data_IF_349292834565
#
_entry.id   IF_349292834565
#
_cell.length_a   1.000
_cell.length_b   1.000
_cell.length_c   1.000
_cell.angle_alpha   90.00
_cell.angle_beta   90.00
_cell.angle_gamma   90.00
#
_symmetry.space_group_name_H-M   'P 1'
#
loop_
_entity.id
_entity.type
_entity.pdbx_description
1 polymer ?
#
# COMPACT_ATOMS: atom_id res chain seq x y z
N UNK A 1 23.13 39.58 27.14
CA UNK A 1 22.82 38.21 27.57
C UNK A 1 23.01 37.52 26.23
N UNK A 2 23.54 36.62 26.44
CA UNK A 2 24.25 35.77 25.30
C UNK A 2 22.93 34.63 24.90
N UNK A 3 22.57 35.05 23.71
CA UNK A 3 21.33 33.41 23.65
C UNK A 3 22.42 32.13 23.72
N UNK A 4 21.69 30.86 23.83
CA UNK A 4 22.48 29.56 23.71
C UNK A 4 22.44 29.51 22.48
N UNK A 5 23.26 28.37 21.62
CA UNK A 5 23.61 27.87 20.17
C UNK A 5 22.31 27.04 20.82
N UNK A 6 21.48 27.12 19.44
CA UNK A 6 20.83 25.86 19.04
C UNK A 6 21.54 24.99 18.49
N UNK A 7 21.12 23.56 19.59
CA UNK A 7 21.44 22.36 19.39
C UNK A 7 21.42 21.85 17.74
N UNK A 8 22.33 21.44 16.78
CA UNK A 8 21.51 20.77 15.53
C UNK A 8 20.86 19.67 16.15
N UNK A 9 19.43 19.96 15.53
CA UNK A 9 18.96 19.17 15.13
C UNK A 9 19.27 18.06 14.32
N UNK A 10 19.58 16.60 14.78
CA UNK A 10 20.24 15.68 14.21
C UNK A 10 19.30 15.50 13.10
N UNK A 11 18.81 15.46 12.11
CA UNK A 11 17.95 15.35 10.93
C UNK A 11 17.81 13.92 10.99
N UNK A 12 16.40 13.40 10.49
CA UNK A 12 16.37 11.72 10.17
C UNK A 12 17.29 11.29 9.35
N UNK A 13 18.32 10.58 9.58
CA UNK A 13 19.35 10.31 8.25
C UNK A 13 18.78 9.18 7.30
N UNK A 14 18.68 9.64 6.23
CA UNK A 14 18.39 8.43 5.69
C UNK A 14 18.98 6.97 5.45
N UNK A 15 18.99 6.17 5.92
CA UNK A 15 19.84 5.13 5.77
C UNK A 15 20.51 4.43 4.42
N UNK A 16 19.51 4.82 3.10
CA UNK A 16 20.24 4.63 1.72
C UNK A 16 19.32 3.16 1.59
N UNK A 17 17.50 2.98 2.21
CA UNK A 17 17.11 2.15 1.72
C UNK A 17 16.01 2.36 0.43
N UNK A 18 16.10 1.60 -0.72
CA UNK A 18 15.13 1.92 -1.56
C UNK A 18 13.89 2.67 -1.24
N UNK A 19 13.67 3.62 -2.54
CA UNK A 19 12.71 4.54 -2.49
C UNK A 19 11.91 4.30 -3.80
N UNK A 20 10.33 4.63 -4.32
CA UNK A 20 9.81 4.36 -5.51
C UNK A 20 9.92 6.14 -5.98
N UNK A 21 10.76 5.85 -6.83
CA UNK A 21 10.07 7.28 -7.57
C UNK A 21 9.39 7.86 -8.61
N UNK A 22 8.84 6.94 -8.98
CA UNK A 22 7.70 7.21 -10.29
C UNK A 22 6.61 6.30 -10.23
N UNK A 23 5.73 6.09 -8.83
CA UNK A 23 4.75 4.76 -8.32
C UNK A 23 3.66 4.36 -9.37
N UNK A 24 3.44 3.73 -9.67
CA UNK A 24 2.05 3.33 -10.27
C UNK A 24 1.48 2.16 -9.53
N UNK A 25 0.34 2.62 -8.90
CA UNK A 25 -0.84 1.88 -7.98
C UNK A 25 -1.88 0.70 -9.03
N UNK A 26 -1.59 -0.25 -8.80
CA UNK A 26 -2.70 -1.18 -9.62
C UNK A 26 -3.69 -1.65 -8.18
N UNK A 27 -4.77 -1.40 -7.79
CA UNK A 27 -5.69 -1.41 -6.95
C UNK A 27 -6.28 -3.30 -7.33
N UNK A 28 -5.91 -3.96 -6.17
CA UNK A 28 -6.33 -5.53 -6.67
C UNK A 28 -7.60 -5.49 -5.83
N UNK A 29 -8.93 -5.62 -6.17
CA UNK A 29 -10.05 -5.94 -5.28
C UNK A 29 -9.79 -7.41 -4.46
N UNK A 30 -10.01 -7.82 -3.26
CA UNK A 30 -9.85 -9.40 -2.68
C UNK A 30 -11.81 -9.48 -2.66
N UNK A 31 -12.08 -10.44 -2.94
CA UNK A 31 -13.96 -10.75 -2.70
C UNK A 31 -14.31 -11.83 -4.09
N UNK A 32 -15.17 -12.18 -3.49
CA UNK A 32 -16.36 -13.21 -4.21
C UNK A 32 -16.42 -12.57 -5.68
N UNK A 33 -16.77 -11.29 -5.92
CA UNK A 33 -16.74 -10.81 -7.03
C UNK A 33 -16.25 -9.15 -7.19
N UNK A 34 -16.28 -8.21 -8.36
CA UNK A 34 -15.51 -6.83 -8.22
C UNK A 34 -16.39 -6.10 -7.56
N UNK A 35 -17.56 -6.37 -7.57
CA UNK A 35 -18.62 -5.37 -6.62
C UNK A 35 -19.00 -5.61 -5.61
N UNK A 36 -17.82 -6.59 -4.91
CA UNK A 36 -17.80 -6.98 -3.22
C UNK A 36 -17.56 -6.09 -2.68
N UNK A 37 -16.70 -5.22 -3.01
CA UNK A 37 -15.98 -3.89 -2.50
C UNK A 37 -16.62 -2.90 -2.88
N UNK A 38 -17.20 -1.94 -1.30
CA UNK A 38 -18.09 -1.39 -1.18
C UNK A 38 -17.23 0.04 -2.53
N UNK A 39 -16.06 0.43 -2.61
CA UNK A 39 -15.63 1.49 -3.26
C UNK A 39 -15.21 0.92 -4.91
N UNK A 40 -15.72 -0.22 -5.27
CA UNK A 40 -15.29 -0.47 -6.89
C UNK A 40 -15.08 0.56 -8.11
N UNK A 41 -16.13 1.07 -7.87
CA UNK A 41 -16.05 2.43 -9.41
C UNK A 41 -15.12 3.22 -8.54
N UNK A 42 -15.31 3.70 -7.53
CA UNK A 42 -14.02 5.02 -7.63
C UNK A 42 -12.91 4.81 -7.00
N UNK A 43 -12.76 3.89 -6.70
CA UNK A 43 -11.30 3.17 -6.35
C UNK A 43 -9.66 3.91 -7.41
N UNK A 44 -10.19 3.47 -8.57
CA UNK A 44 -9.46 3.68 -9.84
C UNK A 44 -9.00 5.14 -9.62
N UNK A 45 -10.29 5.80 -9.98
CA UNK A 45 -10.49 7.60 -9.54
C UNK A 45 -9.59 8.37 -8.38
N UNK A 46 -9.55 7.35 -7.49
CA UNK A 46 -9.15 7.75 -6.05
C UNK A 46 -7.92 7.73 -6.01
N UNK A 47 -7.05 6.60 -6.64
CA UNK A 47 -5.43 6.15 -6.50
C UNK A 47 -4.91 7.19 -7.51
N UNK A 48 -5.88 7.70 -8.66
CA UNK A 48 -5.34 8.58 -10.03
C UNK A 48 -5.44 9.90 -9.63
N UNK A 49 -6.19 10.25 -8.82
CA UNK A 49 -6.28 11.72 -8.12
C UNK A 49 -4.93 11.96 -7.11
N UNK A 50 -5.05 10.89 -6.02
CA UNK A 50 -4.02 10.70 -4.94
C UNK A 50 -2.89 10.71 -5.63
N UNK A 51 -1.98 10.22 -6.64
CA UNK A 51 -0.58 9.64 -7.13
C UNK A 51 -0.53 11.23 -8.34
N UNK A 52 -1.40 11.96 -8.25
CA UNK A 52 -1.38 13.30 -9.04
C UNK A 52 -1.47 14.18 -8.38
N UNK A 53 -1.23 14.44 -6.96
CA UNK A 53 -1.92 15.38 -5.83
C UNK A 53 -0.39 15.84 -5.29
N UNK A 54 -0.63 17.08 -4.75
CA UNK A 54 0.77 17.61 -4.01
C UNK A 54 1.20 16.64 -2.80
N UNK A 55 0.15 15.74 -2.43
CA UNK A 55 0.34 14.60 -1.37
C UNK A 55 1.76 14.21 -1.77
N UNK A 56 1.64 14.06 -3.02
CA UNK A 56 2.91 12.76 -3.46
C UNK A 56 4.43 14.21 -3.40
N UNK A 57 4.30 15.18 -3.76
CA UNK A 57 5.17 16.09 -3.49
C UNK A 57 5.87 16.36 -2.20
N UNK A 58 4.89 15.64 -1.24
CA UNK A 58 5.51 16.11 0.53
C UNK A 58 6.62 15.25 0.58
N UNK A 59 6.88 13.90 -0.48
CA UNK A 59 7.82 12.90 -0.16
C UNK A 59 8.96 13.50 -0.47
N UNK A 60 9.19 14.81 -1.07
CA UNK A 60 10.73 15.46 -1.93
C UNK A 60 11.60 15.09 -0.71
N UNK A 61 11.24 15.26 1.16
CA UNK A 61 12.26 14.75 2.09
C UNK A 61 13.00 13.44 1.82
N UNK A 62 12.16 12.33 1.21
CA UNK A 62 12.83 11.70 0.60
C UNK A 62 13.52 11.18 -0.44
N UNK A 63 14.05 12.35 -1.21
CA UNK A 63 14.68 12.65 -2.55
C UNK A 63 16.32 11.70 -2.48
N UNK A 64 16.52 10.93 -3.09
CA UNK A 64 18.11 10.62 -2.95
C UNK A 64 18.54 11.51 -4.68
N UNK A 65 19.12 11.08 -5.12
CA UNK A 65 20.52 10.99 -6.34
C UNK A 65 19.16 10.95 -7.45
N UNK A 66 17.88 10.91 -7.03
CA UNK A 66 16.42 10.73 -8.47
C UNK A 66 15.67 11.14 -7.08
N UNK A 67 14.68 12.04 -8.21
CA UNK A 67 13.45 12.83 -7.56
C UNK A 67 12.23 11.69 -7.36
N UNK A 68 11.36 11.65 -6.68
CA UNK A 68 10.12 10.91 -6.41
C UNK A 68 9.57 12.27 -7.18
N UNK A 69 8.04 11.49 -7.75
CA UNK A 69 7.69 12.39 -8.90
C UNK A 69 6.19 11.71 -8.83
N UNK A 70 5.28 12.54 -9.20
CA UNK A 70 4.00 12.11 -9.08
C UNK A 70 3.96 10.82 -9.93
N UNK A 71 2.81 10.17 -10.28
CA UNK A 71 2.50 8.78 -10.44
C UNK A 71 1.21 9.28 -11.08
N UNK A 72 0.80 7.37 -11.31
CA UNK A 72 -0.53 7.19 -11.86
C UNK A 72 -1.22 5.80 -11.30
N UNK A 73 -2.11 5.60 -11.42
CA UNK A 73 -2.94 4.91 -11.12
C UNK A 73 -3.47 3.96 -12.32
N UNK A 74 -3.35 2.14 -12.79
CA UNK A 74 -3.84 1.43 -13.40
C UNK A 74 -5.46 0.85 -12.82
N UNK A 75 -5.78 0.15 -14.19
CA UNK A 75 -7.45 -0.73 -14.11
C UNK A 75 -6.88 -1.25 -13.16
N UNK A 76 -8.04 -1.86 -12.07
CA UNK A 76 -8.04 -2.24 -10.90
C UNK A 76 -8.41 -3.90 -11.45
N UNK A 77 -7.36 -5.06 -10.60
CA UNK A 77 -7.82 -6.51 -10.99
C UNK A 77 -8.29 -6.84 -9.57
N UNK A 78 -8.56 -8.14 -9.82
CA UNK A 78 -9.43 -9.16 -8.96
C UNK A 78 -8.98 -10.27 -8.56
N UNK A 79 -8.93 -10.67 -7.34
CA UNK A 79 -8.73 -11.82 -6.91
C UNK A 79 -9.65 -12.41 -6.28
N UNK A 80 -10.89 -13.15 -6.96
CA UNK A 80 -11.85 -14.64 -6.67
C UNK A 80 -11.41 -15.48 -5.48
N UNK A 81 -12.39 -14.96 -4.86
CA UNK A 81 -12.32 -15.60 -3.18
C UNK A 81 -13.56 -15.89 -2.48
N UNK A 82 -14.16 -17.07 -1.68
CA UNK A 82 -15.15 -17.16 -1.41
C UNK A 82 -14.75 -17.76 0.15
N UNK A 83 -13.72 -17.66 0.58
CA UNK A 83 -12.74 -17.46 1.90
C UNK A 83 -13.29 -16.30 2.63
N UNK A 84 -13.78 -16.45 3.85
CA UNK A 84 -13.60 -15.46 5.16
C UNK A 84 -12.66 -15.19 5.80
N UNK A 85 -11.36 -15.59 5.41
CA UNK A 85 -10.11 -15.54 5.99
C UNK A 85 -9.19 -15.79 5.04
N UNK A 86 -8.26 -14.70 4.98
CA UNK A 86 -6.97 -14.38 3.78
C UNK A 86 -5.62 -14.27 4.99
N UNK A 87 -5.09 -15.34 4.76
CA UNK A 87 -3.50 -14.92 5.46
C UNK A 87 -2.53 -14.17 4.50
N UNK A 88 -1.56 -13.59 4.90
CA UNK A 88 -1.13 -12.95 4.28
C UNK A 88 0.14 -13.92 3.15
N UNK A 89 -0.08 -15.35 3.29
CA UNK A 89 0.59 -16.00 2.56
C UNK A 89 -0.21 -16.23 1.25
N UNK A 90 -1.81 -16.13 1.05
CA UNK A 90 -2.19 -16.20 0.79
C UNK A 90 -2.77 -15.14 -0.50
N UNK A 91 -2.63 -14.10 -0.14
CA UNK A 91 -2.16 -13.26 -0.83
C UNK A 91 -0.84 -12.84 -1.53
N UNK A 92 -0.10 -13.59 -1.09
CA UNK A 92 1.56 -13.84 -1.92
C UNK A 92 0.97 -14.38 -2.76
N UNK A 93 1.10 -15.44 -2.63
CA UNK A 93 0.68 -16.18 -3.57
C UNK A 93 -0.58 -16.16 -5.21
N UNK A 94 -1.65 -15.70 -4.55
CA UNK A 94 -2.59 -14.80 -5.08
C UNK A 94 -1.93 -13.93 -6.30
N UNK A 95 -0.84 -12.91 -5.65
CA UNK A 95 -0.11 -11.86 -6.60
C UNK A 95 0.90 -12.78 -7.54
N UNK A 96 1.45 -13.83 -6.72
CA UNK A 96 2.13 -14.56 -7.75
C UNK A 96 1.94 -15.79 -8.66
N UNK A 97 0.48 -16.10 -8.58
CA UNK A 97 -0.60 -16.33 -9.80
C UNK A 97 -0.92 -15.39 -10.41
N UNK A 98 -0.83 -14.28 -10.61
CA UNK A 98 -1.13 -13.09 -10.84
C UNK A 98 0.10 -12.82 -12.08
N UNK A 99 0.65 -12.51 -11.47
CA UNK A 99 2.34 -12.59 -12.23
C UNK A 99 2.41 -13.92 -13.34
N UNK A 100 2.56 -14.98 -12.82
CA UNK A 100 2.42 -16.16 -13.75
C UNK A 100 1.67 -16.28 -14.40
N UNK A 101 0.28 -15.82 -14.62
CA UNK A 101 -0.25 -15.83 -15.56
C UNK A 101 -0.16 -14.37 -16.98
N UNK A 102 0.04 -13.08 -16.11
CA UNK A 102 0.67 -12.16 -17.04
C UNK A 102 -0.12 -11.28 -17.28
N UNK A 103 -1.68 -11.03 -15.75
CA UNK A 103 -2.56 -10.17 -15.45
C UNK A 103 -1.83 -9.28 -14.97
N UNK A 104 -0.67 -9.22 -13.96
CA UNK A 104 0.15 -8.05 -13.69
C UNK A 104 0.98 -8.13 -14.31
N UNK A 105 1.84 -7.31 -14.04
CA UNK A 105 3.54 -7.25 -14.53
C UNK A 105 4.35 -5.92 -13.38
N UNK A 106 5.22 -6.92 -12.70
CA UNK A 106 5.36 -6.43 -11.06
C UNK A 106 6.68 -5.13 -11.92
N UNK A 107 6.93 -4.05 -11.39
CA UNK A 107 8.61 -3.17 -11.92
C UNK A 107 8.58 -2.49 -10.54
N UNK A 108 9.78 -1.94 -10.66
CA UNK A 108 10.52 -1.07 -9.43
C UNK A 108 9.64 -0.22 -9.33
N UNK A 109 8.72 0.28 -9.89
CA UNK A 109 7.46 1.45 -9.83
C UNK A 109 6.71 0.81 -9.38
N UNK A 110 6.24 -0.74 -9.74
CA UNK A 110 4.49 -1.02 -9.39
C UNK A 110 4.21 -1.30 -7.79
N UNK A 111 3.07 -0.64 -7.20
CA UNK A 111 2.67 -1.20 -6.43
C UNK A 111 1.73 -1.47 -6.36
N UNK A 112 0.81 -2.83 -5.85
CA UNK A 112 -0.28 -3.43 -5.84
C UNK A 112 -0.98 -3.08 -4.35
N UNK A 113 -2.31 -2.77 -4.59
CA UNK A 113 -2.92 -2.18 -3.11
C UNK A 113 -4.05 -3.03 -3.30
N UNK A 114 -4.22 -4.31 -2.44
CA UNK A 114 -4.83 -5.08 -2.31
C UNK A 114 -5.89 -4.42 -1.26
N UNK A 115 -7.01 -5.05 -1.58
CA UNK A 115 -8.49 -4.24 -0.89
C UNK A 115 -9.25 -5.00 -0.34
N UNK A 116 -9.64 -5.88 0.60
CA UNK A 116 -10.44 -7.05 1.09
C UNK A 116 -11.53 -6.19 0.76
N UNK A 117 -12.65 -7.11 0.70
CA UNK A 117 -14.00 -6.85 0.59
C UNK A 117 -14.58 -7.49 2.27
N UNK A 118 -15.69 -6.80 2.39
CA UNK A 118 -16.35 -6.66 3.71
C UNK A 118 -16.37 -8.63 4.20
N UNK A 119 -16.51 -8.79 4.77
CA UNK A 119 -16.49 -10.09 5.56
C UNK A 119 -15.36 -11.11 5.63
N UNK A 120 -14.27 -10.15 4.73
CA UNK A 120 -12.36 -10.89 4.68
C UNK A 120 -11.73 -10.61 6.17
N UNK A 121 -11.77 -11.52 6.98
CA UNK A 121 -10.47 -10.81 7.68
C UNK A 121 -9.33 -11.33 6.93
N UNK A 122 -7.94 -10.38 7.12
CA UNK A 122 -6.97 -10.60 6.77
C UNK A 122 -5.80 -11.50 8.19
N UNK A 123 -5.16 -12.38 8.03
CA UNK A 123 -4.40 -12.26 8.85
C UNK A 123 -2.25 -11.89 8.47
N UNK A 124 -1.75 -11.37 9.50
CA UNK A 124 -0.54 -11.19 9.33
C UNK A 124 -0.26 -11.59 9.77
N UNK A 125 1.33 -12.22 10.22
CA UNK A 125 2.35 -12.88 11.60
C UNK A 125 1.39 -13.14 12.63
N UNK A 126 0.14 -14.09 12.20
CA UNK A 126 -0.65 -14.63 13.33
C UNK A 126 -1.50 -13.25 14.06
N UNK A 127 -1.33 -12.43 13.87
CA UNK A 127 -2.34 -10.67 14.46
C UNK A 127 -3.53 -10.72 13.20
N UNK A 128 -4.88 -10.50 13.43
CA UNK A 128 -6.12 -10.71 12.61
C UNK A 128 -6.03 -8.82 12.33
N UNK A 129 -6.52 -8.36 11.16
CA UNK A 129 -7.14 -7.06 10.87
C UNK A 129 -8.40 -7.02 11.61
N UNK A 130 -8.67 -5.59 11.98
CA UNK A 130 -9.79 -5.04 12.67
C UNK A 130 -9.60 -5.59 13.92
N UNK A 131 -9.12 -5.90 14.53
CA UNK A 131 -8.68 -6.35 15.57
C UNK A 131 -6.81 -5.96 16.39
N UNK A 132 -6.32 -5.89 15.80
CA UNK A 132 -5.06 -5.73 15.95
C UNK A 132 -4.07 -4.47 14.51
N UNK A 133 -4.91 -4.89 13.56
CA UNK A 133 -4.16 -3.62 12.68
C UNK A 133 -5.37 -3.27 11.97
N UNK A 134 -4.78 -1.91 11.42
CA UNK A 134 -5.72 -1.33 10.15
C UNK A 134 -5.60 -1.54 8.54
N UNK A 135 -4.28 -2.21 8.14
CA UNK A 135 -3.65 -2.11 7.11
C UNK A 135 -2.24 -2.14 7.31
N UNK A 136 -1.19 -2.79 5.85
CA UNK A 136 -0.17 -2.94 5.85
C UNK A 136 0.25 -3.03 4.67
N UNK A 137 1.99 -2.79 4.85
CA UNK A 137 2.35 -2.48 3.04
C UNK A 137 3.66 -3.82 3.34
N UNK A 138 4.26 -4.57 2.24
CA UNK A 138 5.38 -5.39 2.68
C UNK A 138 5.24 -6.08 0.86
N UNK A 139 6.70 -6.53 1.02
CA UNK A 139 7.41 -7.09 -0.51
C UNK A 139 6.83 -8.67 -0.41
N UNK A 140 7.48 -9.48 -1.25
CA UNK A 140 7.76 -10.71 -2.14
C UNK A 140 8.65 -10.56 -2.90
N UNK A 141 9.77 -11.89 -2.70
CA UNK A 141 10.66 -12.18 -3.64
C UNK A 141 9.77 -13.05 -4.62
N UNK A 142 9.74 -12.85 -6.27
CA UNK A 142 9.38 -13.32 -7.68
C UNK A 142 10.89 -14.47 -7.90
N UNK A 143 10.24 -15.33 -8.44
CA UNK A 143 10.60 -16.55 -9.18
C UNK A 143 12.25 -15.75 -10.54
N UNK A 144 12.19 -14.87 -10.65
CA UNK A 144 12.75 -14.17 -11.69
C UNK A 144 13.60 -13.27 -10.73
N UNK A 145 13.70 -13.62 -9.56
CA UNK A 145 14.68 -12.52 -8.43
C UNK A 145 14.43 -11.21 -8.62
N UNK A 146 13.52 -10.45 -9.22
CA UNK A 146 12.67 -8.89 -9.06
C UNK A 146 11.92 -9.24 -7.25
N UNK A 147 11.54 -7.94 -7.10
CA UNK A 147 10.61 -7.57 -5.86
C UNK A 147 9.01 -7.44 -6.13
N UNK A 148 8.15 -7.75 -5.92
CA UNK A 148 6.89 -7.20 -6.02
C UNK A 148 6.80 -6.40 -4.22
N UNK A 149 6.49 -4.99 -4.81
CA UNK A 149 5.85 -4.37 -3.69
C UNK A 149 3.97 -4.25 -3.87
N UNK A 150 3.42 -4.60 -2.44
CA UNK A 150 1.95 -4.57 -2.26
C UNK A 150 1.37 -3.47 -0.91
N UNK A 151 0.60 -3.56 -1.15
CA UNK A 151 -0.55 -2.90 0.41
C UNK A 151 -1.64 -4.07 0.20
N UNK A 152 -1.79 -4.20 1.72
CA UNK A 152 -3.05 -5.09 1.90
C UNK A 152 -4.05 -3.85 3.09
N UNK A 153 -5.42 -3.50 2.67
CA UNK A 153 -6.04 -2.59 3.13
C UNK A 153 -7.50 -3.50 3.61
N UNK A 154 -7.46 -3.99 4.55
CA UNK A 154 -8.75 -4.68 4.93
C UNK A 154 -10.09 -4.13 4.45
N UNK A 155 -10.98 -4.56 5.39
CA UNK A 155 -12.42 -3.40 5.34
C UNK A 155 -12.23 -2.45 6.69
N UNK A 156 -12.06 -1.47 6.22
CA UNK A 156 -11.66 -0.57 7.68
C UNK A 156 -13.28 -0.44 8.16
N UNK A 157 -14.51 -0.43 7.93
CA UNK A 157 -15.78 -0.45 8.41
C UNK A 157 -15.61 -1.22 10.17
N UNK A 158 -14.80 -0.79 10.96
CA UNK A 158 -14.69 -1.67 12.12
C UNK A 158 -14.28 -0.50 13.04
N UNK A 159 -14.07 -0.75 14.41
CA UNK A 159 -14.11 0.00 15.48
C UNK A 159 -12.21 0.56 15.47
N UNK A 160 -11.80 -0.47 15.26
CA UNK A 160 -10.42 0.00 15.62
C UNK A 160 -10.04 0.78 13.97
N UNK A 161 -10.24 0.97 12.49
CA UNK A 161 -9.65 1.40 12.02
C UNK A 161 -10.69 2.47 11.29
N UNK A 162 -11.84 2.65 11.95
CA UNK A 162 -13.05 3.57 11.49
C UNK A 162 -12.45 4.80 12.66
N UNK A 163 -13.69 5.97 12.83
CA UNK A 163 -13.44 7.27 13.26
C UNK A 163 -12.69 8.27 12.59
N UNK A 164 -13.23 8.26 11.53
CA UNK A 164 -13.70 9.25 10.61
C UNK A 164 -15.11 9.53 10.44
N UNK A 165 -15.34 10.45 9.29
CA UNK A 165 -17.07 11.35 9.05
C UNK A 165 -17.38 9.68 8.33
N UNK A 166 -16.80 9.04 7.70
CA UNK A 166 -17.45 7.97 6.93
C UNK A 166 -16.76 6.91 6.50
N UNK A 167 -16.93 5.87 6.02
CA UNK A 167 -16.37 4.50 5.95
C UNK A 167 -15.41 4.74 4.80
N UNK A 168 -16.12 5.57 3.43
CA UNK A 168 -15.19 6.38 2.65
C UNK A 168 -13.50 6.94 3.05
N UNK A 169 -13.78 7.75 4.07
CA UNK A 169 -12.67 8.32 4.11
C UNK A 169 -11.72 7.68 5.33
N UNK A 170 -12.38 6.31 5.74
CA UNK A 170 -11.43 5.86 6.86
C UNK A 170 -10.64 4.94 5.48
N UNK A 171 -11.14 4.45 4.10
CA UNK A 171 -10.68 3.71 3.23
C UNK A 171 -9.53 4.80 2.69
N UNK A 172 -9.79 5.95 2.58
CA UNK A 172 -8.87 6.93 1.98
C UNK A 172 -7.69 7.04 2.80
N UNK A 173 -7.95 7.72 3.83
CA UNK A 173 -7.16 7.43 4.69
C UNK A 173 -6.04 6.15 5.30
N UNK A 174 -6.64 4.81 5.13
CA UNK A 174 -5.71 3.89 4.83
C UNK A 174 -4.90 3.55 4.11
N UNK A 175 -5.59 3.54 2.77
CA UNK A 175 -5.14 4.05 0.88
C UNK A 175 -3.75 4.70 0.88
N UNK A 176 -3.96 5.93 1.83
CA UNK A 176 -3.20 7.37 1.84
C UNK A 176 -1.37 6.79 2.26
N UNK A 177 -2.01 6.16 3.62
CA UNK A 177 -0.87 6.13 4.81
C UNK A 177 -0.14 5.13 3.98
N UNK A 178 -0.68 4.00 3.74
CA UNK A 178 0.24 3.29 3.13
C UNK A 178 1.22 3.17 1.56
N UNK A 179 -0.16 3.72 1.27
CA UNK A 179 0.82 4.29 -0.34
C UNK A 179 1.69 5.04 0.08
N UNK A 180 2.17 6.02 0.86
CA UNK A 180 3.32 6.68 1.31
C UNK A 180 4.09 6.00 1.53
N UNK A 181 4.28 5.05 2.91
CA UNK A 181 4.97 4.38 3.04
C UNK A 181 5.22 3.37 1.91
N UNK A 182 4.65 2.39 1.35
CA UNK A 182 5.04 1.98 0.19
C UNK A 182 6.37 2.13 -0.81
N UNK A 183 6.19 3.55 -0.62
CA UNK A 183 6.99 4.21 -1.70
C UNK A 183 7.97 5.00 -0.78
N UNK A 184 8.03 5.21 0.42
CA UNK A 184 9.50 5.83 0.70
C UNK A 184 10.31 4.45 1.37
N UNK A 185 9.62 3.01 2.00
CA UNK A 185 10.14 1.85 2.25
C UNK A 185 9.59 0.74 1.66
N UNK A 186 9.31 0.47 0.20
CA UNK A 186 9.21 -0.13 -0.66
C UNK A 186 9.52 -1.58 0.38
N UNK A 187 10.98 -1.95 0.96
CA UNK A 187 11.36 -3.33 1.32
C UNK A 187 11.25 -3.45 2.66
N UNK A 188 10.34 -3.83 3.02
CA UNK A 188 9.98 -4.22 4.60
C UNK A 188 10.93 -5.31 5.07
N UNK A 189 11.48 -6.16 4.25
CA UNK A 189 12.24 -7.22 4.80
C UNK A 189 13.82 -6.85 4.91
N UNK A 190 14.36 -6.07 4.65
CA UNK A 190 15.83 -5.23 4.63
C UNK A 190 15.84 -4.01 5.52
N UNK A 191 15.30 -3.89 6.44
CA UNK A 191 15.14 -2.95 7.85
C UNK A 191 16.43 -2.85 8.60
N UNK A 192 17.34 -1.92 8.04
CA UNK A 192 18.74 -1.87 8.51
C UNK A 192 19.05 -1.36 9.78
#
# INVERSE_FOLDING_TARGET
MLFPLVQAITFAQYHGGPVIHSAQVVPVLLGPTPTSFPYYKSIQHYYAQIMDSPYIDMLSEYNNKTKIIRGKAWTPQYIFTDKSTFDDNDIMDSLGAMVKRGTIKPSVNTIYAVHASPGIAITFSGLESCKTFCAYHSNMGLDDGSTLIYTVIPDTDCALCGGFYNNYNNFGMMASHELVEAITNPDTGNSY
#
